data_IF_272563304964
#
_entry.id   IF_272563304964
#
_cell.length_a   1.000
_cell.length_b   1.000
_cell.length_c   1.000
_cell.angle_alpha   90.00
_cell.angle_beta   90.00
_cell.angle_gamma   90.00
#
_symmetry.space_group_name_H-M   'P 1'
#
loop_
_entity.id
_entity.type
_entity.pdbx_description
1 polymer ?
#
# COMPACT_ATOMS: atom_id res chain seq x y z
N UNK A 1 8.44 13.57 -15.98
CA UNK A 1 6.90 13.77 -16.18
C UNK A 1 6.47 12.70 -15.28
N UNK A 2 6.44 12.30 -15.71
CA UNK A 2 5.65 10.93 -14.89
C UNK A 2 6.46 9.27 -14.28
N UNK A 3 7.34 9.33 -14.42
CA UNK A 3 8.39 8.06 -13.91
C UNK A 3 7.87 7.61 -12.52
N UNK A 4 8.15 8.38 -11.78
CA UNK A 4 7.91 7.98 -10.48
C UNK A 4 6.09 7.91 -10.07
N UNK A 5 5.49 8.77 -10.89
CA UNK A 5 3.74 8.60 -11.11
C UNK A 5 3.67 6.96 -11.51
N UNK A 6 4.09 6.39 -12.60
CA UNK A 6 3.69 5.25 -13.22
C UNK A 6 4.32 4.45 -12.37
N UNK A 7 5.60 4.50 -11.49
CA UNK A 7 5.84 3.19 -10.41
C UNK A 7 4.69 3.48 -9.60
N UNK A 8 4.45 4.39 -9.10
CA UNK A 8 3.50 4.60 -7.76
C UNK A 8 1.67 3.96 -8.62
N UNK A 9 1.61 4.40 -9.63
CA UNK A 9 0.42 3.75 -9.99
C UNK A 9 0.01 2.05 -9.95
N UNK A 10 1.57 1.35 -10.25
CA UNK A 10 2.14 0.12 -10.76
C UNK A 10 1.83 -0.55 -9.51
N UNK A 11 2.65 0.32 -8.07
CA UNK A 11 2.47 -0.32 -6.59
C UNK A 11 1.19 -0.50 -6.11
N UNK A 12 0.19 0.46 -6.37
CA UNK A 12 -0.62 0.29 -5.81
C UNK A 12 -2.04 0.02 -6.84
N UNK A 13 -1.90 -0.77 -7.89
CA UNK A 13 -2.60 -1.86 -8.68
C UNK A 13 -1.94 -3.12 -8.21
N UNK A 14 -0.87 -3.15 -8.18
CA UNK A 14 -0.42 -4.84 -7.41
C UNK A 14 -1.31 -4.80 -5.88
N UNK A 15 -1.26 -3.75 -4.93
CA UNK A 15 -1.60 -3.91 -3.79
C UNK A 15 -3.15 -3.53 -3.63
N UNK A 16 -3.85 -3.44 -4.99
CA UNK A 16 -5.09 -3.37 -4.68
C UNK A 16 -5.77 -4.96 -5.19
N UNK A 17 -5.23 -5.70 -6.52
CA UNK A 17 -5.12 -6.39 -6.58
C UNK A 17 -4.87 -7.91 -5.67
N UNK A 18 -3.96 -7.54 -5.12
CA UNK A 18 -3.23 -8.28 -3.90
C UNK A 18 -4.83 -8.08 -2.65
N UNK A 19 -5.41 -6.84 -2.97
CA UNK A 19 -6.19 -6.91 -1.77
C UNK A 19 -8.05 -7.73 -2.10
N UNK A 20 -8.02 -7.21 -3.78
CA UNK A 20 -9.59 -7.79 -4.42
C UNK A 20 -9.00 -9.88 -4.28
N UNK A 21 -7.75 -9.96 -4.14
CA UNK A 21 -7.66 -11.83 -3.95
C UNK A 21 -8.00 -12.01 -2.48
N UNK A 22 -7.88 -11.58 -1.84
CA UNK A 22 -8.01 -11.66 0.00
C UNK A 22 -9.61 -11.29 0.45
N UNK A 23 -10.07 -10.72 -0.74
CA UNK A 23 -11.77 -10.24 -0.68
C UNK A 23 -12.08 -8.93 0.23
N UNK A 24 -11.13 -8.03 0.22
CA UNK A 24 -11.22 -6.54 0.54
C UNK A 24 -11.12 -6.01 -0.39
N UNK A 25 -12.56 -6.11 -0.98
CA UNK A 25 -12.93 -5.25 -1.91
C UNK A 25 -13.09 -3.47 -1.85
N UNK A 26 -12.88 -3.12 -0.58
CA UNK A 26 -12.98 -1.74 0.03
C UNK A 26 -11.20 -1.39 -0.26
N UNK A 27 -10.36 -2.21 0.32
CA UNK A 27 -9.37 -1.71 0.16
C UNK A 27 -8.79 -1.40 -1.04
N UNK A 28 -9.37 -2.55 -2.18
CA UNK A 28 -8.97 -2.36 -3.58
C UNK A 28 -9.18 -1.33 -4.28
N UNK A 29 -10.56 -0.58 -4.05
CA UNK A 29 -10.99 0.67 -4.64
C UNK A 29 -10.66 1.83 -3.86
N UNK A 30 -10.16 1.78 -2.86
CA UNK A 30 -8.89 2.52 -2.23
C UNK A 30 -7.51 2.95 -2.91
N UNK A 31 -7.31 1.87 -3.05
CA UNK A 31 -5.60 1.78 -3.43
C UNK A 31 -5.70 2.07 -5.29
N UNK A 32 -6.98 1.98 -5.93
CA UNK A 32 -7.24 2.06 -7.12
C UNK A 32 -7.41 3.70 -7.33
N UNK A 33 -8.16 4.06 -6.33
CA UNK A 33 -8.07 5.82 -5.80
C UNK A 33 -6.80 6.34 -6.01
N UNK A 34 -6.52 5.78 -5.09
CA UNK A 34 -4.41 6.62 -4.84
C UNK A 34 -3.62 6.38 -5.92
N UNK A 35 -3.46 5.21 -6.80
CA UNK A 35 -3.12 5.16 -7.87
C UNK A 35 -3.40 6.70 -8.96
N UNK A 36 -4.86 7.37 -9.13
CA UNK A 36 -5.07 8.18 -10.01
C UNK A 36 -4.95 9.05 -8.97
N UNK A 37 -4.71 9.36 -7.70
CA UNK A 37 -3.96 10.60 -7.08
C UNK A 37 -2.47 10.56 -7.28
N UNK A 38 -1.90 9.44 -7.52
CA UNK A 38 -0.60 9.46 -8.00
C UNK A 38 -0.13 10.08 -9.00
N UNK A 39 -0.72 10.68 -9.98
CA UNK A 39 -0.21 11.76 -11.04
C UNK A 39 -0.87 13.05 -10.40
N UNK A 40 -1.25 12.94 -9.40
CA UNK A 40 -1.65 14.44 -9.29
C UNK A 40 -0.46 15.90 -8.57
N UNK A 41 -0.98 17.10 -9.24
CA UNK A 41 -0.09 18.05 -9.24
C UNK A 41 -0.10 18.64 -8.26
N UNK A 42 -0.96 18.54 -7.10
CA UNK A 42 -1.07 18.99 -5.53
C UNK A 42 -0.02 18.74 -4.80
N UNK A 43 0.63 19.33 -4.29
CA UNK A 43 1.54 19.06 -2.99
C UNK A 43 1.41 18.52 -1.74
N UNK A 44 0.26 18.45 -1.36
CA UNK A 44 -0.24 17.70 -0.43
C UNK A 44 -0.41 16.70 -0.86
N UNK A 45 -1.28 16.06 -1.69
CA UNK A 45 -1.65 14.90 -2.41
C UNK A 45 -0.48 14.21 -2.81
N UNK A 46 0.64 14.89 -3.28
CA UNK A 46 1.81 13.91 -3.59
C UNK A 46 2.61 13.55 -2.21
N UNK A 47 2.48 14.16 -1.37
CA UNK A 47 3.32 13.87 -0.15
C UNK A 47 2.12 12.81 0.52
N UNK A 48 1.07 13.09 0.58
CA UNK A 48 0.40 11.46 0.67
C UNK A 48 0.73 10.47 0.21
N UNK A 49 0.17 10.83 -0.92
CA UNK A 49 0.56 9.18 -1.78
C UNK A 49 1.71 8.29 -1.26
N UNK A 50 3.05 9.28 -0.88
CA UNK A 50 4.42 9.04 -1.22
C UNK A 50 4.49 8.13 0.66
N UNK A 51 3.38 8.93 1.43
CA UNK A 51 3.09 8.61 2.55
C UNK A 51 3.09 7.23 2.74
N UNK A 52 1.52 7.39 2.26
CA UNK A 52 0.64 6.02 1.78
C UNK A 52 1.98 4.76 1.15
N UNK A 53 2.56 5.37 0.09
CA UNK A 53 3.47 4.02 -0.33
C UNK A 53 4.35 3.30 0.98
N UNK A 54 4.61 4.38 1.53
CA UNK A 54 5.41 3.57 2.98
C UNK A 54 4.77 2.81 3.63
N UNK A 55 3.39 3.30 3.95
CA UNK A 55 2.70 2.57 4.72
C UNK A 55 2.11 1.21 3.88
N UNK A 56 1.92 1.19 2.32
CA UNK A 56 2.26 -0.40 1.71
C UNK A 56 3.73 -0.83 1.92
N UNK A 57 4.21 0.13 1.92
CA UNK A 57 5.99 -0.73 1.83
C UNK A 57 5.86 -1.71 3.07
N UNK A 58 5.84 -1.56 4.36
CA UNK A 58 5.63 -2.11 5.91
C UNK A 58 4.31 -3.37 5.25
N UNK A 59 3.10 -3.07 4.57
CA UNK A 59 2.30 -4.32 4.65
C UNK A 59 2.93 -4.92 3.90
N UNK A 60 3.86 -5.15 2.62
CA UNK A 60 4.41 -6.23 1.77
C UNK A 60 5.36 -6.70 2.70
N UNK A 61 6.06 -6.09 3.68
CA UNK A 61 7.05 -6.43 4.49
C UNK A 61 6.71 -7.78 5.32
N UNK A 62 5.58 -7.24 6.00
CA UNK A 62 4.69 -7.70 7.01
C UNK A 62 4.24 -9.48 6.25
N UNK A 63 3.80 -9.02 4.73
CA UNK A 63 2.86 -10.41 3.92
C UNK A 63 4.30 -10.88 3.74
N UNK A 64 5.79 -10.48 3.38
CA UNK A 64 6.72 -11.45 3.14
C UNK A 64 7.68 -12.09 4.27
N UNK A 65 7.23 -11.75 5.31
CA UNK A 65 7.30 -12.31 6.94
C UNK A 65 6.61 -13.34 7.06
N UNK A 66 4.99 -12.93 6.69
CA UNK A 66 3.89 -14.25 6.97
C UNK A 66 4.55 -15.52 6.18
N UNK A 67 4.45 -15.41 4.74
CA UNK A 67 4.76 -16.33 3.75
C UNK A 67 6.27 -16.85 4.20
N UNK A 68 7.04 -16.04 4.35
CA UNK A 68 8.30 -16.81 4.72
C UNK A 68 8.52 -17.62 6.02
N UNK A 69 7.99 -17.63 7.07
CA UNK A 69 7.41 -18.30 7.88
C UNK A 69 6.41 -19.59 7.97
N UNK A 70 5.50 -19.00 7.41
CA UNK A 70 4.91 -20.37 6.95
C UNK A 70 5.47 -21.60 5.41
N UNK A 71 6.46 -21.30 5.04
CA UNK A 71 7.35 -21.95 4.06
C UNK A 71 8.26 -22.40 4.79
N UNK A 72 9.03 -21.87 5.75
CA UNK A 72 9.91 -22.21 6.73
C UNK A 72 9.64 -23.46 7.51
N UNK A 73 7.92 -24.01 7.69
CA UNK A 73 7.32 -24.79 8.28
C UNK A 73 6.60 -25.88 7.46
N UNK A 74 6.17 -25.35 6.36
CA UNK A 74 5.79 -26.80 5.27
C UNK A 74 6.71 -27.15 4.24
N UNK A 75 7.95 -26.44 4.27
CA UNK A 75 8.71 -27.24 3.38
C UNK A 75 8.58 -26.91 1.54
N UNK A 76 7.87 -26.19 1.00
CA UNK A 76 7.74 -25.74 -0.44
C UNK A 76 8.16 -24.93 -0.89
N UNK A 77 8.14 -24.62 -2.07
CA UNK A 77 9.07 -23.81 -3.18
C UNK A 77 9.08 -22.27 -2.72
N UNK A 78 10.09 -22.17 -1.51
CA UNK A 78 10.58 -20.97 -0.97
C UNK A 78 10.58 -20.05 -2.12
N UNK A 79 11.58 -19.91 -3.35
CA UNK A 79 12.14 -19.08 -4.05
C UNK A 79 10.76 -18.39 -4.19
N UNK A 80 10.06 -18.97 -5.44
CA UNK A 80 9.17 -18.69 -6.49
C UNK A 80 8.11 -17.93 -5.40
N UNK A 81 7.37 -18.68 -4.14
CA UNK A 81 6.49 -17.74 -3.18
C UNK A 81 7.18 -16.19 -3.01
N UNK A 82 8.06 -16.39 -2.00
CA UNK A 82 8.89 -15.19 -2.28
C UNK A 82 9.05 -13.99 -2.89
N UNK A 83 9.40 -14.42 -4.15
CA UNK A 83 9.98 -13.51 -5.02
C UNK A 83 8.86 -12.43 -5.40
N UNK A 84 7.27 -12.48 -5.87
CA UNK A 84 6.87 -11.71 -5.67
C UNK A 84 6.28 -10.82 -4.90
N UNK A 85 6.26 -11.00 -3.29
CA UNK A 85 6.53 -10.22 -2.35
C UNK A 85 7.92 -9.08 -2.08
N UNK A 86 8.98 -10.04 -2.55
CA UNK A 86 10.70 -9.32 -2.25
C UNK A 86 10.16 -8.40 -3.51
N UNK A 87 10.05 -8.56 -4.51
CA UNK A 87 9.70 -7.40 -6.13
C UNK A 87 8.83 -6.40 -5.63
N UNK A 88 7.42 -6.64 -5.05
CA UNK A 88 6.91 -5.49 -4.58
C UNK A 88 7.05 -4.83 -3.94
N UNK A 89 8.31 -4.70 -2.86
CA UNK A 89 9.16 -4.16 -1.86
C UNK A 89 9.80 -3.34 -2.39
N UNK A 90 11.30 -3.99 -3.32
CA UNK A 90 11.82 -3.41 -4.19
C UNK A 90 11.23 -2.28 -4.82
N UNK A 91 9.79 -2.81 -5.45
CA UNK A 91 9.37 -1.80 -6.25
C UNK A 91 8.93 -0.46 -5.53
N UNK A 92 8.43 -0.72 -4.46
CA UNK A 92 7.70 -0.03 -3.08
C UNK A 92 8.62 1.10 -2.97
N UNK A 93 10.04 0.44 -2.90
CA UNK A 93 10.84 1.22 -2.26
C UNK A 93 11.91 2.17 -3.26
N UNK A 94 11.71 2.15 -4.92
CA UNK A 94 12.05 2.59 -5.51
C UNK A 94 11.27 3.64 -5.68
N UNK A 95 9.95 3.73 -6.06
CA UNK A 95 8.80 4.91 -6.01
C UNK A 95 8.87 5.85 -5.09
N UNK A 96 9.27 5.58 -3.67
CA UNK A 96 9.53 6.23 -2.61
C UNK A 96 11.02 6.96 -2.50
N UNK A 97 11.93 6.43 -2.70
CA UNK A 97 13.22 6.94 -3.10
C UNK A 97 12.49 8.00 -4.35
N UNK A 98 12.22 7.52 -5.69
CA UNK A 98 12.21 8.43 -6.54
C UNK A 98 11.71 9.26 -6.27
N UNK A 99 10.50 9.38 -5.70
CA UNK A 99 9.24 10.45 -4.95
C UNK A 99 9.90 11.52 -4.21
N UNK A 100 10.71 11.23 -3.27
CA UNK A 100 11.47 12.04 -2.25
C UNK A 100 12.59 12.86 -2.86
N UNK A 101 13.52 12.48 -3.91
CA UNK A 101 14.07 13.53 -4.54
C UNK A 101 13.37 14.68 -5.36
N UNK A 102 12.12 14.30 -5.54
CA UNK A 102 11.59 15.80 -5.98
C UNK A 102 10.69 16.16 -5.43
N UNK A 103 9.89 15.95 -3.79
CA UNK A 103 9.56 16.62 -2.75
C UNK A 103 10.24 18.22 -2.42
N UNK A 104 8.86 18.87 -2.47
CA UNK A 104 9.76 20.35 -1.85
C UNK A 104 8.92 20.35 -0.90
N UNK A 105 9.41 21.27 0.28
CA UNK A 105 8.74 21.75 1.50
C UNK A 105 7.19 22.35 1.58
N UNK A 106 6.88 21.45 2.06
CA UNK A 106 5.36 22.18 1.87
C UNK A 106 5.22 23.19 3.22
N UNK A 107 3.98 24.38 2.98
CA UNK A 107 3.34 24.97 3.61
C UNK A 107 2.40 24.55 4.84
N UNK A 108 2.85 25.03 6.04
CA UNK A 108 2.20 24.20 7.05
C UNK A 108 0.41 23.91 6.46
N UNK A 109 -0.47 24.69 6.30
CA UNK A 109 -1.63 24.02 6.14
C UNK A 109 -1.86 23.07 5.45
N UNK A 110 -0.95 22.95 4.16
CA UNK A 110 -0.66 21.66 3.21
C UNK A 110 -0.37 20.61 4.16
N UNK A 111 0.47 20.66 5.01
CA UNK A 111 0.68 19.28 5.57
C UNK A 111 0.13 18.85 6.31
N UNK A 112 -0.89 19.69 6.99
CA UNK A 112 -2.16 19.58 8.01
C UNK A 112 -3.40 18.75 7.03
N UNK A 113 -3.44 19.20 5.71
CA UNK A 113 -4.21 18.68 5.01
C UNK A 113 -3.82 17.27 4.66
N UNK A 114 -2.31 17.02 4.27
CA UNK A 114 -1.65 15.74 3.55
C UNK A 114 -1.74 15.02 4.63
N UNK A 115 -1.47 14.91 6.13
CA UNK A 115 -2.04 13.85 7.47
C UNK A 115 -3.38 13.56 7.84
N UNK A 116 -4.17 14.48 7.61
CA UNK A 116 -5.21 14.16 7.69
C UNK A 116 -5.81 13.57 6.61
N UNK A 117 -5.72 13.48 5.39
CA UNK A 117 -5.81 13.07 4.77
C UNK A 117 -5.14 11.03 4.59
N UNK A 118 -4.13 11.36 4.71
CA UNK A 118 -3.57 10.09 5.26
C UNK A 118 -3.76 8.83 6.01
N UNK A 119 -4.05 9.66 7.37
CA UNK A 119 -4.50 9.17 8.33
C UNK A 119 -5.98 8.69 7.99
N UNK A 120 -6.98 9.14 7.46
CA UNK A 120 -8.09 8.63 7.48
C UNK A 120 -8.37 7.55 6.06
N UNK A 121 -7.72 7.46 5.37
CA UNK A 121 -7.06 6.50 4.41
C UNK A 121 -6.48 5.49 4.68
N UNK A 122 -5.60 5.60 6.04
CA UNK A 122 -5.52 4.63 7.26
C UNK A 122 -6.14 3.79 7.71
N UNK A 123 -6.99 4.82 8.28
CA UNK A 123 -8.41 4.06 9.28
C UNK A 123 -9.46 2.99 8.08
N UNK A 124 -10.10 3.83 7.27
CA UNK A 124 -10.76 2.70 6.07
C UNK A 124 -9.83 2.01 5.91
N UNK A 125 -8.79 1.46 5.55
CA UNK A 125 -7.89 0.41 5.64
C UNK A 125 -7.79 -0.49 6.88
N UNK A 126 -7.88 -0.30 7.90
CA UNK A 126 -8.04 -0.55 9.09
C UNK A 126 -9.43 -0.87 9.30
N UNK A 127 -10.72 -0.53 9.35
CA UNK A 127 -11.85 -0.84 9.45
C UNK A 127 -12.41 -1.55 7.84
N UNK A 128 -11.68 -1.55 6.62
CA UNK A 128 -11.81 -3.13 5.97
C UNK A 128 -10.96 -4.04 6.16
N UNK A 129 -10.00 -3.89 7.11
CA UNK A 129 -9.40 -5.55 7.17
C UNK A 129 -10.23 -6.12 8.31
N UNK A 130 -11.08 -5.20 9.74
CA UNK A 130 -11.47 -6.17 10.67
C UNK A 130 -12.72 -6.90 10.02
N UNK A 131 -13.26 -5.57 9.08
CA UNK A 131 -15.08 -6.17 8.66
C UNK A 131 -14.57 -8.22 8.37
N UNK A 132 -13.98 -7.95 7.63
CA UNK A 132 -14.11 -9.66 7.34
C UNK A 132 -13.59 -10.40 8.80
N UNK A 133 -12.41 -10.09 9.18
CA UNK A 133 -12.39 -11.01 10.32
C UNK A 133 -14.02 -10.91 11.48
N UNK A 134 -14.49 -10.01 11.71
CA UNK A 134 -15.55 -9.87 12.31
C UNK A 134 -16.83 -11.29 11.71
N UNK A 135 -16.97 -10.98 10.25
CA UNK A 135 -17.58 -11.83 9.68
C UNK A 135 -17.27 -13.12 9.79
N UNK A 136 -16.20 -13.81 9.94
CA UNK A 136 -15.36 -14.73 10.35
C UNK A 136 -15.96 -15.27 11.48
N UNK A 137 -15.92 -13.73 12.17
CA UNK A 137 -15.80 -14.45 14.25
C UNK A 137 -17.35 -14.70 14.08
N UNK A 138 -18.22 -13.80 13.61
CA UNK A 138 -19.51 -13.79 13.80
C UNK A 138 -20.50 -15.58 13.18
N UNK A 139 -19.75 -16.15 12.21
CA UNK A 139 -20.35 -17.11 11.77
C UNK A 139 -20.13 -18.06 12.40
N UNK A 140 -19.06 -18.36 13.33
CA UNK A 140 -18.63 -19.33 14.57
C UNK A 140 -19.66 -19.58 15.68
N UNK A 141 -20.19 -18.26 15.87
CA UNK A 141 -21.17 -18.37 16.89
C UNK A 141 -22.76 -18.57 16.39
#
# INVERSE_FOLDING_TARGET
MTGPGLISLFCFLMTAAYFLRGGMCAGAVLCMGLAFFSFSRRGWLRRSVTFLLQASLLFWGAEAWRLARLWMMEGGPFLLWTSIPAAALLLHAAAILWRRRGEKNLPVPELARSRVFSVSVLLLFLLDALVPFRLLMGERI
#
